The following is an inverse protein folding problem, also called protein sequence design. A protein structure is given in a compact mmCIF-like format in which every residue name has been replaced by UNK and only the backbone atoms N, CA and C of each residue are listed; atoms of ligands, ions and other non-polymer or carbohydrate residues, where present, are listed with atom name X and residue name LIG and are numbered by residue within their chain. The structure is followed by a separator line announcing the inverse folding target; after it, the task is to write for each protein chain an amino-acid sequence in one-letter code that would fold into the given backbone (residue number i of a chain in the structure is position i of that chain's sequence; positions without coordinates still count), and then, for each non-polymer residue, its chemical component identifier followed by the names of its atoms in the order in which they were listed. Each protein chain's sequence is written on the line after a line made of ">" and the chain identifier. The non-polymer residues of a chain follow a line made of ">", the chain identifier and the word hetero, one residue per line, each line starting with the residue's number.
data_IF_279942938037
#
_entry.id   IF_279942938037
#
_cell.length_a   1.000
_cell.length_b   1.000
_cell.length_c   1.000
_cell.angle_alpha   90.00
_cell.angle_beta   90.00
_cell.angle_gamma   90.00
#
_symmetry.space_group_name_H-M   'P 1'
#
loop_
_entity.id
_entity.type
_entity.pdbx_description
1 polymer ?
#
# COMPACT_ATOMS: atom_id res chain seq x y z
N UNK A 1 -3.09 12.73 -23.85
CA UNK A 1 -3.08 12.38 -23.94
C UNK A 1 -3.57 12.99 -23.56
N UNK A 2 -3.51 13.08 -23.14
CA UNK A 2 -3.65 13.33 -23.30
C UNK A 2 -4.03 13.80 -22.33
N UNK A 3 -3.75 14.01 -22.62
CA UNK A 3 -3.75 14.42 -22.11
C UNK A 3 -4.25 14.24 -21.57
N UNK A 4 -4.03 14.66 -21.31
CA UNK A 4 -3.63 14.50 -21.00
C UNK A 4 -3.14 14.59 -20.34
N UNK A 5 -3.32 14.78 -20.16
CA UNK A 5 -2.73 15.11 -19.86
C UNK A 5 -2.76 15.66 -19.26
N UNK A 6 -3.04 15.71 -18.94
CA UNK A 6 -2.77 16.19 -18.58
C UNK A 6 -2.57 16.09 -18.46
N UNK A 7 -2.04 16.61 -17.90
CA UNK A 7 -2.19 16.69 -17.06
C UNK A 7 -1.88 17.37 -16.96
N UNK A 8 -1.54 16.53 -16.51
CA UNK A 8 -1.41 16.45 -16.62
C UNK A 8 -0.66 17.07 -15.51
N UNK A 9 -1.02 16.96 -15.40
CA UNK A 9 -0.70 17.32 -15.16
C UNK A 9 -0.23 17.58 -14.55
N UNK A 10 -0.49 17.54 -13.92
CA UNK A 10 -0.35 18.08 -13.33
C UNK A 10 0.70 17.69 -13.26
N UNK A 11 0.25 17.46 -12.98
CA UNK A 11 1.09 17.17 -12.59
C UNK A 11 2.33 17.25 -12.87
N UNK A 12 3.23 17.05 -12.48
CA UNK A 12 4.25 16.97 -12.19
C UNK A 12 4.17 16.28 -11.18
N UNK A 13 4.02 16.14 -9.62
CA UNK A 13 3.95 15.62 -9.18
C UNK A 13 3.38 14.32 -9.02
N UNK A 14 2.28 14.12 -10.57
CA UNK A 14 1.51 13.60 -10.65
C UNK A 14 2.60 11.78 -11.03
N UNK A 15 3.84 12.44 -12.26
CA UNK A 15 4.35 11.49 -12.68
C UNK A 15 4.99 10.67 -11.48
N UNK A 16 5.03 10.85 -10.54
CA UNK A 16 5.74 9.44 -9.45
C UNK A 16 4.66 8.80 -9.29
N UNK A 17 3.67 9.04 -9.45
CA UNK A 17 2.50 7.90 -9.48
C UNK A 17 2.07 7.68 -10.58
N UNK A 18 2.87 7.51 -11.27
CA UNK A 18 2.83 6.41 -12.38
C UNK A 18 3.09 4.92 -11.81
N UNK A 19 3.28 4.45 -10.95
CA UNK A 19 3.75 3.28 -10.43
C UNK A 19 2.50 2.89 -10.42
N UNK A 20 2.49 1.43 -10.67
CA UNK A 20 1.33 0.63 -10.36
C UNK A 20 1.92 -0.65 -9.89
N UNK A 21 0.83 -1.48 -9.19
CA UNK A 21 1.04 -3.01 -8.80
C UNK A 21 0.12 -3.75 -9.90
N UNK A 22 0.74 -4.77 -10.49
CA UNK A 22 -0.09 -5.38 -11.48
C UNK A 22 -0.31 -7.18 -10.46
N UNK A 23 -1.50 -6.84 -10.52
CA UNK A 23 -2.40 -8.40 -10.23
C UNK A 23 -3.02 -9.50 -11.44
N UNK A 24 -2.43 -10.59 -11.04
CA UNK A 24 -3.02 -11.69 -11.82
C UNK A 24 -4.57 -12.00 -11.15
N UNK A 25 -5.35 -12.23 -11.76
CA UNK A 25 -6.36 -12.95 -11.00
C UNK A 25 -6.93 -13.84 -11.92
N UNK A 26 -7.72 -14.79 -11.26
CA UNK A 26 -8.48 -15.90 -12.36
C UNK A 26 -9.24 -15.44 -13.65
N UNK A 27 -9.74 -14.07 -13.05
CA UNK A 27 -10.93 -13.47 -14.58
C UNK A 27 -10.02 -12.27 -15.13
N UNK A 28 -8.75 -12.03 -14.73
CA UNK A 28 -8.11 -11.43 -15.70
C UNK A 28 -7.17 -10.19 -14.80
N UNK A 29 -5.93 -9.58 -15.78
CA UNK A 29 -5.33 -8.62 -14.76
C UNK A 29 -5.55 -7.17 -14.59
N UNK A 30 -5.31 -7.10 -12.89
CA UNK A 30 -5.95 -5.91 -12.60
C UNK A 30 -4.52 -4.60 -12.27
N UNK A 31 -4.39 -3.85 -12.79
CA UNK A 31 -3.55 -2.54 -12.56
C UNK A 31 -4.02 -1.89 -11.49
N UNK A 32 -3.10 -1.79 -10.42
CA UNK A 32 -3.54 -1.01 -9.35
C UNK A 32 -2.51 0.06 -9.05
N UNK A 33 -2.92 1.47 -9.27
CA UNK A 33 -1.85 2.36 -8.92
C UNK A 33 -1.50 2.35 -7.22
N UNK A 34 -0.17 2.46 -7.51
CA UNK A 34 0.21 2.75 -5.80
C UNK A 34 -0.29 3.29 -4.92
N UNK A 35 -0.90 4.92 -5.57
CA UNK A 35 -1.04 5.67 -4.35
C UNK A 35 -2.47 4.70 -3.87
N UNK A 36 -3.59 4.21 -4.84
CA UNK A 36 -4.81 3.55 -4.47
C UNK A 36 -4.25 2.18 -3.26
N UNK A 37 -3.55 2.02 -2.68
CA UNK A 37 -2.84 0.61 -2.38
C UNK A 37 -3.13 1.09 -0.78
N UNK A 38 -3.82 0.79 0.08
CA UNK A 38 -3.71 1.19 1.26
C UNK A 38 -2.78 0.34 1.96
N UNK A 39 -2.98 -1.38 2.19
CA UNK A 39 -2.06 -1.84 2.36
C UNK A 39 -2.12 -3.45 1.75
N UNK A 40 -1.69 -3.87 2.46
CA UNK A 40 -1.37 -5.70 2.05
C UNK A 40 -1.11 -6.81 3.27
N UNK A 41 -2.20 -7.60 3.25
CA UNK A 41 -2.21 -8.45 4.46
C UNK A 41 -1.93 -10.53 3.96
N UNK A 42 -0.91 -11.08 4.10
CA UNK A 42 -0.97 -12.03 3.96
C UNK A 42 -1.30 -13.50 4.87
N UNK A 43 -1.95 -13.87 4.23
CA UNK A 43 -2.39 -15.13 4.53
C UNK A 43 -1.79 -16.71 4.49
N UNK A 44 -1.33 -17.30 4.27
CA UNK A 44 -0.74 -18.31 3.77
C UNK A 44 -0.26 -18.27 2.78
N UNK A 45 -0.65 -18.64 1.41
CA UNK A 45 0.55 -18.40 0.13
C UNK A 45 -0.43 -17.08 -0.34
N UNK A 46 -1.16 -17.06 -0.06
CA UNK A 46 -2.23 -15.32 -0.80
C UNK A 46 -1.40 -14.08 0.05
N UNK A 47 -2.17 -13.32 -1.15
CA UNK A 47 -1.89 -11.93 -0.11
C UNK A 47 -3.05 -11.11 -0.48
N UNK A 48 -3.68 -10.25 -0.04
CA UNK A 48 -4.57 -9.67 -0.03
C UNK A 48 -4.48 -8.49 -0.20
N UNK A 49 -4.69 -7.73 -1.24
CA UNK A 49 -4.05 -6.22 -1.27
C UNK A 49 -5.54 -5.21 -1.45
N UNK A 50 -5.11 -4.54 -0.49
CA UNK A 50 -6.15 -3.59 -0.16
C UNK A 50 -6.05 -2.17 -1.08
N UNK A 51 -6.86 -1.60 -1.16
CA UNK A 51 -6.96 -0.02 -2.09
C UNK A 51 -8.35 0.15 -3.38
N UNK A 52 -8.59 1.08 -3.27
CA UNK A 52 -9.69 1.34 -4.21
C UNK A 52 -10.46 1.41 -3.83
N UNK A 53 -11.22 0.71 -2.46
CA UNK A 53 -12.78 0.43 -1.97
C UNK A 53 -12.16 -0.90 -2.44
N UNK A 54 -11.22 -1.35 -2.66
CA UNK A 54 -11.14 -3.02 -2.96
C UNK A 54 -10.46 -3.84 -2.49
N UNK A 55 -10.66 -5.33 -2.50
CA UNK A 55 -9.69 -6.06 -1.94
C UNK A 55 -9.56 -6.85 -3.10
N UNK A 56 -8.05 -7.66 -3.50
CA UNK A 56 -7.47 -8.30 -4.57
C UNK A 56 -6.82 -9.06 -3.76
N UNK A 57 -7.06 -10.75 -4.02
CA UNK A 57 -6.11 -11.49 -3.13
C UNK A 57 -5.71 -12.43 -4.68
N UNK A 58 -4.52 -12.64 -4.17
CA UNK A 58 -3.32 -13.07 -5.46
C UNK A 58 -2.83 -14.09 -4.60
N UNK A 59 -1.71 -15.19 -4.88
CA UNK A 59 -1.76 -16.33 -4.97
C UNK A 59 0.38 -16.05 -5.05
N UNK A 60 0.76 -15.47 -4.61
CA UNK A 60 1.92 -14.73 -4.94
C UNK A 60 2.63 -14.67 -3.26
N UNK A 61 3.97 -14.53 -3.13
CA UNK A 61 4.96 -14.72 -2.28
C UNK A 61 4.79 -13.03 -1.47
N UNK A 62 4.55 -12.31 -0.87
CA UNK A 62 5.13 -10.65 -0.30
C UNK A 62 6.02 -10.72 -0.38
N UNK A 63 7.18 -10.92 -0.69
CA UNK A 63 8.50 -10.46 -1.00
C UNK A 63 8.51 -10.28 -2.66
N UNK A 64 7.59 -10.59 -3.19
CA UNK A 64 7.82 -10.86 -5.03
C UNK A 64 6.74 -9.51 -5.11
N UNK A 65 6.08 -9.39 -4.02
CA UNK A 65 4.63 -7.96 -4.34
C UNK A 65 5.51 -6.84 -3.61
N UNK A 66 6.69 -6.72 -3.26
CA UNK A 66 7.22 -5.74 -2.48
C UNK A 66 8.55 -5.47 -3.37
N UNK A 67 8.40 -5.86 -4.66
CA UNK A 67 9.61 -5.55 -4.80
C UNK A 67 9.31 -4.31 -6.12
N UNK A 68 7.28 -4.41 -6.04
CA UNK A 68 6.49 -3.72 -6.92
C UNK A 68 6.34 -2.70 -6.20
N UNK A 69 6.96 -2.56 -4.75
CA UNK A 69 6.36 -1.21 -4.09
C UNK A 69 7.27 -0.46 -3.84
N UNK A 70 6.92 0.98 -3.82
CA UNK A 70 8.29 1.89 -3.41
C UNK A 70 8.50 2.23 -1.83
N UNK A 71 8.55 3.47 -1.45
CA UNK A 71 9.31 3.47 -0.14
C UNK A 71 8.53 4.63 0.83
N UNK A 72 7.10 4.49 -0.10
CA UNK A 72 6.03 4.52 0.94
C UNK A 72 5.30 3.70 1.36
N UNK A 73 5.85 2.38 1.25
CA UNK A 73 5.23 1.50 1.92
C UNK A 73 6.22 1.13 2.70
N UNK A 74 5.57 0.38 4.68
CA UNK A 74 6.34 -0.20 5.29
C UNK A 74 5.83 -1.36 5.95
N UNK A 75 6.50 -2.53 5.98
CA UNK A 75 6.41 -3.28 6.74
C UNK A 75 6.10 -3.74 8.12
N UNK A 76 4.41 -4.11 8.57
CA UNK A 76 4.60 -4.03 9.76
C UNK A 76 4.29 -5.42 10.51
N UNK A 77 5.05 -5.76 10.77
CA UNK A 77 5.35 -7.26 11.56
C UNK A 77 5.58 -8.07 10.67
N UNK A 78 4.73 -9.77 10.44
CA UNK A 78 5.37 -10.50 9.55
C UNK A 78 4.11 -10.51 8.04
N UNK A 79 2.62 -10.02 8.47
CA UNK A 79 1.16 -10.31 7.31
C UNK A 79 0.98 -8.85 6.87
N UNK A 80 1.29 -7.41 7.60
CA UNK A 80 1.36 -6.48 6.78
C UNK A 80 2.12 -5.58 6.25
N UNK A 81 1.93 -4.85 4.95
CA UNK A 81 2.58 -3.69 4.24
C UNK A 81 1.59 -2.46 4.73
N UNK A 82 1.84 -1.62 5.28
CA UNK A 82 0.86 -0.62 4.81
C UNK A 82 1.43 0.56 4.04
N UNK A 83 0.43 1.69 3.72
CA UNK A 83 1.13 3.19 2.79
C UNK A 83 1.33 3.71 3.67
N UNK A 84 2.09 4.28 3.99
CA UNK A 84 2.34 5.57 5.03
C UNK A 84 1.71 6.64 5.06
N UNK A 85 1.27 6.76 3.47
CA UNK A 85 0.37 8.19 3.25
C UNK A 85 -1.27 8.00 3.57
N UNK A 86 -0.91 6.47 4.03
CA UNK A 86 -2.43 6.40 3.96
C UNK A 86 -3.35 6.10 5.46
N UNK A 87 -1.53 6.48 6.39
CA UNK A 87 -2.41 6.07 7.62
C UNK A 87 -2.71 7.43 8.34
N UNK A 88 -3.76 7.21 8.92
CA UNK A 88 -4.18 8.38 9.60
C UNK A 88 -3.90 8.33 11.14
N UNK A 89 -3.77 7.51 11.64
CA UNK A 89 -3.33 7.67 13.29
C UNK A 89 -2.58 6.29 13.20
N UNK A 90 -1.58 6.07 14.31
CA UNK A 90 -1.05 5.19 15.06
C UNK A 90 -0.63 5.21 16.39
N UNK A 91 -1.46 4.67 16.86
CA UNK A 91 -1.28 4.26 18.11
C UNK A 91 -0.14 2.69 18.52
N UNK A 92 -0.18 2.83 20.11
CA UNK A 92 0.50 1.56 20.18
C UNK A 92 0.95 0.11 20.20
N UNK A 93 -1.09 -0.04 19.81
CA UNK A 93 -1.07 -1.38 19.27
C UNK A 93 -2.13 -1.41 18.42
N UNK A 94 -2.11 -0.39 17.48
CA UNK A 94 -2.93 -0.75 16.17
C UNK A 94 -2.20 1.02 15.38
N UNK A 95 -2.40 0.94 14.07
CA UNK A 95 -2.70 1.97 13.55
C UNK A 95 -3.79 1.97 12.55
N UNK A 96 -4.42 3.15 12.27
CA UNK A 96 -5.72 3.50 11.49
C UNK A 96 -5.35 4.26 10.34
N UNK A 97 -6.00 3.45 9.74
CA UNK A 97 -5.84 4.26 7.84
C UNK A 97 -7.38 4.74 7.47
N UNK A 98 -6.96 5.60 6.01
CA UNK A 98 -8.17 6.35 6.25
C UNK A 98 -9.06 5.90 5.65
N UNK A 99 -9.16 4.91 5.58
CA UNK A 99 -10.55 3.72 5.20
C UNK A 99 -11.30 3.31 6.44
N UNK A 100 -10.78 3.99 7.00
CA UNK A 100 -11.43 3.11 8.87
C UNK A 100 -10.98 1.73 9.10
N UNK A 101 -9.45 1.13 8.03
CA UNK A 101 -8.80 -0.54 8.36
C UNK A 101 -8.64 -0.78 9.49
N UNK A 102 -8.28 -0.86 10.78
CA UNK A 102 -7.40 -1.10 11.81
C UNK A 102 -6.17 -1.82 11.30
N UNK A 103 -5.16 -2.03 11.46
CA UNK A 103 -3.80 -2.80 11.03
C UNK A 103 -3.30 -2.79 12.93
N UNK A 104 -3.32 -4.48 12.98
CA UNK A 104 -2.72 -4.53 14.40
C UNK A 104 -0.75 -4.27 14.42
N UNK A 105 -0.59 -3.92 15.34
CA UNK A 105 0.88 -3.46 15.51
C UNK A 105 1.37 -4.57 16.70
N UNK A 106 2.85 -5.33 16.46
CA UNK A 106 3.16 -5.70 16.87
C UNK A 106 3.78 -5.11 18.39
N UNK A 107 4.88 -5.72 19.27
CA UNK A 107 5.57 -5.22 19.94
C UNK A 107 6.53 -4.25 19.15
N UNK A 108 6.72 -3.09 19.62
CA UNK A 108 8.12 -2.33 18.95
C UNK A 108 7.58 -2.10 17.40
N UNK A 109 6.04 -2.19 17.15
CA UNK A 109 5.60 -1.87 15.81
C UNK A 109 5.12 -0.39 15.50
N UNK A 110 4.91 0.27 16.48
CA UNK A 110 4.22 1.61 16.78
C UNK A 110 5.83 2.48 16.33
N UNK A 111 6.33 1.98 17.30
CA UNK A 111 7.64 3.25 16.97
C UNK A 111 8.73 3.45 15.95
N UNK A 112 8.71 1.99 14.91
CA UNK A 112 9.04 1.75 14.11
C UNK A 112 8.69 2.72 12.82
N UNK A 113 6.95 2.44 12.95
CA UNK A 113 5.88 2.72 12.02
C UNK A 113 5.68 4.72 12.56
N UNK A 114 5.82 4.92 13.57
CA UNK A 114 6.16 6.22 13.78
C UNK A 114 7.21 7.07 13.17
N UNK A 115 8.57 5.89 13.39
CA UNK A 115 9.74 6.78 12.91
C UNK A 115 9.56 6.50 11.31
N UNK A 116 8.89 6.17 10.51
CA UNK A 116 9.01 5.55 8.91
C UNK A 116 8.04 6.89 8.34
N UNK A 117 7.07 7.22 9.05
CA UNK A 117 5.72 8.32 8.57
C UNK A 117 6.90 9.31 8.98
N UNK A 118 7.34 9.82 10.20
CA UNK A 118 8.48 10.93 10.23
C UNK A 118 9.28 11.27 9.08
N UNK A 119 10.08 10.46 8.87
CA UNK A 119 10.90 10.07 7.48
C UNK A 119 9.95 10.62 6.26
N UNK A 120 9.03 10.37 5.90
CA UNK A 120 8.44 10.71 4.59
C UNK A 120 7.91 11.87 4.44
N UNK A 121 7.91 12.64 5.77
CA UNK A 121 7.27 14.20 5.20
C UNK A 121 7.84 14.96 4.87
#
# INVERSE_FOLDING_TARGET
>A
QKLFSVLDRAAGRLKRDGKTLLLELPDGLVRLPLYEVEYLEVRGNYVTVHGGGRAYTVKKALSALERELDDRFFRVGRSFVVNLSKVRRAAKREAVLESGSVIPLPRGGYEALNHAILRTL
#
